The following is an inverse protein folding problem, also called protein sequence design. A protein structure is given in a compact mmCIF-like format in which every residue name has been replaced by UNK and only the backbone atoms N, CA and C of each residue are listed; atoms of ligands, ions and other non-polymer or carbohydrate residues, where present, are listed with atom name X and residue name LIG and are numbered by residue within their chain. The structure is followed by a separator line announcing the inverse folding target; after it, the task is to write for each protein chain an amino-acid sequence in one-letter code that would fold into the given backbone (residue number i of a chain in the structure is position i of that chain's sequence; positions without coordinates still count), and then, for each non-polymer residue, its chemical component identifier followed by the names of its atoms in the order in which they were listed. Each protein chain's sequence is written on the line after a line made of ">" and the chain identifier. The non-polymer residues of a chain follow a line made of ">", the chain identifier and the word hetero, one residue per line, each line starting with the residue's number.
data_IF_444882663613
#
_entry.id   IF_444882663613
#
_cell.length_a   1.000
_cell.length_b   1.000
_cell.length_c   1.000
_cell.angle_alpha   90.00
_cell.angle_beta   90.00
_cell.angle_gamma   90.00
#
_symmetry.space_group_name_H-M   'P 1'
#
loop_
_entity.id
_entity.type
_entity.pdbx_description
1 polymer ?
#
# COMPACT_ATOMS: atom_id res chain seq x y z
N UNK A 1 -30.11 -20.72 -26.76
CA UNK A 1 -28.44 -21.25 -27.44
C UNK A 1 -27.94 -19.18 -27.40
N UNK A 2 -27.02 -19.00 -26.07
CA UNK A 2 -26.19 -17.71 -26.49
C UNK A 2 -25.65 -17.53 -27.69
N UNK A 3 -26.01 -16.40 -28.81
CA UNK A 3 -25.12 -16.24 -29.68
C UNK A 3 -23.16 -15.84 -29.74
N UNK A 4 -22.77 -16.23 -30.41
CA UNK A 4 -21.30 -16.33 -29.86
C UNK A 4 -20.68 -14.94 -30.09
N UNK A 5 -21.66 -13.61 -31.22
CA UNK A 5 -21.06 -12.40 -30.43
C UNK A 5 -21.62 -11.97 -29.30
N UNK A 6 -22.72 -12.24 -28.87
CA UNK A 6 -23.04 -11.93 -27.44
C UNK A 6 -22.02 -12.58 -26.46
N UNK A 7 -21.54 -13.68 -26.38
CA UNK A 7 -20.53 -14.27 -25.53
C UNK A 7 -18.54 -13.68 -25.89
N UNK A 8 -18.75 -13.39 -27.13
CA UNK A 8 -17.62 -12.51 -27.06
C UNK A 8 -17.84 -11.11 -26.70
N UNK A 9 -19.31 -10.20 -26.56
CA UNK A 9 -19.32 -9.17 -25.82
C UNK A 9 -18.90 -8.76 -25.39
N UNK A 10 -19.36 -10.20 -23.99
CA UNK A 10 -19.55 -10.16 -22.40
C UNK A 10 -18.14 -9.96 -22.08
N UNK A 11 -17.16 -10.80 -22.60
CA UNK A 11 -16.24 -10.90 -22.86
C UNK A 11 -15.13 -9.82 -22.69
N UNK A 12 -15.44 -8.73 -23.96
CA UNK A 12 -14.84 -7.54 -24.27
C UNK A 12 -15.27 -6.13 -22.83
N UNK A 13 -16.77 -6.37 -22.78
CA UNK A 13 -16.84 -5.65 -21.41
C UNK A 13 -16.36 -6.01 -20.11
N UNK A 14 -16.10 -7.34 -20.09
CA UNK A 14 -15.22 -7.54 -18.73
C UNK A 14 -13.40 -7.61 -18.91
N UNK A 15 -13.26 -7.42 -19.84
CA UNK A 15 -11.23 -7.88 -19.98
C UNK A 15 -11.04 -6.57 -20.81
N UNK A 16 -11.78 -5.83 -21.37
CA UNK A 16 -11.03 -4.85 -22.24
C UNK A 16 -11.70 -3.22 -22.13
N UNK A 17 -10.80 -1.75 -22.35
CA UNK A 17 -11.47 -0.83 -22.13
C UNK A 17 -12.10 -0.51 -22.92
N UNK A 18 -13.58 0.44 -22.26
CA UNK A 18 -14.68 0.94 -22.91
C UNK A 18 -14.94 1.99 -22.50
N UNK A 19 -14.62 3.37 -23.10
CA UNK A 19 -14.75 4.79 -22.74
C UNK A 19 -16.05 5.15 -23.07
N UNK A 20 -16.76 5.91 -22.28
CA UNK A 20 -17.67 6.99 -22.70
C UNK A 20 -17.30 8.04 -22.96
N UNK A 21 -17.85 8.14 -23.92
CA UNK A 21 -17.78 9.91 -25.27
C UNK A 21 -19.04 10.55 -25.30
N UNK A 22 -19.02 11.65 -25.40
CA UNK A 22 -19.77 12.58 -25.34
C UNK A 22 -21.02 12.20 -26.71
N UNK A 23 -20.77 11.16 -27.61
CA UNK A 23 -21.65 11.14 -28.73
C UNK A 23 -21.45 9.40 -29.09
N UNK A 24 -21.22 8.71 -27.65
CA UNK A 24 -20.93 7.18 -28.26
C UNK A 24 -19.90 6.62 -27.17
N UNK A 25 -19.43 5.63 -27.71
CA UNK A 25 -18.54 4.35 -26.53
C UNK A 25 -17.19 4.21 -27.53
N UNK A 26 -16.19 4.14 -26.64
CA UNK A 26 -15.09 3.84 -28.12
C UNK A 26 -14.70 2.52 -27.24
N UNK A 27 -14.63 1.29 -27.44
CA UNK A 27 -14.45 -0.06 -27.35
C UNK A 27 -13.36 -0.56 -27.72
N UNK A 28 -12.14 -0.80 -26.92
CA UNK A 28 -10.80 -1.41 -27.27
C UNK A 28 -11.49 -2.68 -28.17
N UNK A 29 -10.54 -3.13 -29.08
CA UNK A 29 -10.38 -4.85 -29.79
C UNK A 29 -10.31 -5.64 -28.96
N UNK A 30 -10.89 -6.94 -29.14
CA UNK A 30 -10.06 -7.50 -28.24
C UNK A 30 -8.73 -8.43 -29.11
N UNK A 31 -8.59 -8.30 -29.94
CA UNK A 31 -7.10 -8.89 -30.68
C UNK A 31 -6.05 -7.66 -31.21
N UNK A 32 -6.59 -6.44 -30.88
CA UNK A 32 -5.28 -5.59 -30.68
C UNK A 32 -5.51 -3.81 -29.81
N UNK A 33 -4.58 -3.20 -29.65
CA UNK A 33 -5.45 -1.96 -28.85
C UNK A 33 -6.02 -1.26 -29.96
N UNK A 34 -6.52 -1.06 -30.86
CA UNK A 34 -7.05 -0.44 -31.33
C UNK A 34 -8.67 -0.39 -31.08
N UNK A 35 -9.21 0.86 -31.11
CA UNK A 35 -10.64 1.10 -30.62
C UNK A 35 -11.53 1.06 -31.61
N UNK A 36 -12.97 0.71 -31.91
CA UNK A 36 -13.56 0.85 -32.16
C UNK A 36 -14.46 1.71 -31.65
N UNK A 37 -15.42 2.80 -32.53
CA UNK A 37 -16.51 3.36 -31.98
C UNK A 37 -17.91 2.88 -32.21
N UNK A 38 -18.72 3.01 -30.86
CA UNK A 38 -20.19 2.61 -31.32
C UNK A 38 -21.17 3.81 -30.85
N UNK A 39 -21.90 4.35 -31.70
CA UNK A 39 -22.39 5.30 -31.30
C UNK A 39 -23.45 5.44 -30.56
N UNK A 40 -24.41 6.40 -29.56
CA UNK A 40 -26.02 6.47 -29.20
C UNK A 40 -27.00 5.25 -29.41
N UNK A 41 -26.99 6.02 -31.28
CA UNK A 41 -28.16 4.69 -31.75
C UNK A 41 -27.53 3.52 -32.08
N UNK A 42 -26.27 3.07 -31.36
CA UNK A 42 -26.24 1.58 -31.74
C UNK A 42 -25.10 1.49 -32.93
N UNK A 43 -25.12 1.79 -33.88
CA UNK A 43 -24.29 1.69 -34.68
C UNK A 43 -22.80 1.81 -34.41
N UNK A 44 -21.86 0.57 -35.47
CA UNK A 44 -20.76 0.35 -35.05
C UNK A 44 -19.49 0.30 -36.24
N UNK A 45 -18.59 0.84 -36.06
CA UNK A 45 -17.79 1.52 -37.02
C UNK A 45 -16.54 -0.14 -36.95
N UNK A 46 -17.05 -1.21 -36.78
CA UNK A 46 -16.03 -2.02 -36.94
C UNK A 46 -16.21 -3.06 -37.94
N UNK A 47 -15.33 -3.76 -38.67
CA UNK A 47 -15.11 -4.63 -39.94
C UNK A 47 -16.21 -5.51 -40.12
N UNK A 48 -16.68 -5.72 -39.08
CA UNK A 48 -17.92 -6.76 -39.11
C UNK A 48 -18.87 -5.85 -39.08
N UNK A 49 -19.28 -4.48 -38.99
CA UNK A 49 -20.51 -3.80 -39.41
C UNK A 49 -20.59 -3.38 -40.48
N UNK A 50 -18.91 -2.91 -40.71
CA UNK A 50 -18.90 -1.79 -42.21
C UNK A 50 -18.75 -3.15 -43.53
N UNK A 51 -18.11 -3.88 -43.10
CA UNK A 51 -18.30 -4.97 -44.37
C UNK A 51 -18.97 -6.23 -44.33
N UNK A 52 -19.39 -6.65 -43.58
CA UNK A 52 -20.99 -7.65 -43.11
C UNK A 52 -21.61 -7.17 -43.21
N UNK A 53 -21.88 -5.70 -42.78
CA UNK A 53 -23.39 -5.85 -43.02
C UNK A 53 -24.22 -5.93 -41.60
N UNK A 54 -23.31 -5.93 -40.38
CA UNK A 54 -24.03 -6.96 -39.48
C UNK A 54 -24.44 -6.13 -38.61
N UNK A 55 -26.03 -6.39 -38.11
CA UNK A 55 -26.67 -4.97 -37.50
C UNK A 55 -26.37 -5.18 -35.93
N UNK A 56 -25.80 -6.20 -35.76
CA UNK A 56 -25.57 -6.45 -33.64
C UNK A 56 -24.03 -7.33 -34.08
N UNK A 57 -22.72 -6.20 -33.98
CA UNK A 57 -21.55 -6.65 -33.07
C UNK A 57 -21.50 -7.17 -32.16
N UNK A 58 -19.91 -7.70 -31.38
CA UNK A 58 -20.05 -8.08 -30.45
C UNK A 58 -19.43 -6.78 -29.31
N UNK A 59 -19.16 -5.79 -30.06
CA UNK A 59 -18.88 -4.57 -29.44
C UNK A 59 -20.31 -3.62 -29.21
N UNK A 60 -21.11 -3.81 -30.08
CA UNK A 60 -22.47 -3.60 -29.47
C UNK A 60 -22.76 -3.99 -28.26
N UNK A 61 -22.70 -5.80 -28.43
CA UNK A 61 -22.71 -6.63 -27.11
C UNK A 61 -22.19 -5.57 -26.39
N UNK A 62 -21.01 -5.42 -26.13
CA UNK A 62 -20.22 -4.93 -25.40
C UNK A 62 -20.58 -3.70 -24.27
N UNK A 63 -20.96 -2.60 -25.35
CA UNK A 63 -21.56 -1.74 -24.34
C UNK A 63 -22.79 -1.85 -24.13
N UNK A 64 -23.84 -2.94 -24.60
CA UNK A 64 -24.94 -3.33 -23.98
C UNK A 64 -24.56 -3.95 -22.38
N UNK A 65 -23.66 -4.78 -22.30
CA UNK A 65 -23.61 -4.92 -20.92
C UNK A 65 -22.62 -4.48 -20.13
N UNK A 66 -22.20 -3.25 -20.81
CA UNK A 66 -21.20 -1.78 -20.03
C UNK A 66 -22.68 -1.07 -19.41
N UNK A 67 -23.46 -1.01 -19.91
CA UNK A 67 -24.61 -0.02 -19.69
C UNK A 67 -25.33 -0.70 -18.61
N UNK A 68 -25.70 -2.32 -18.49
CA UNK A 68 -26.33 -3.03 -17.94
C UNK A 68 -27.34 -3.14 -19.27
N UNK A 69 -28.11 -4.52 -19.08
CA UNK A 69 -28.68 -5.00 -19.98
C UNK A 69 -30.47 -4.90 -19.58
N UNK A 70 -31.48 -3.87 -20.35
CA UNK A 70 -32.38 -4.19 -20.59
C UNK A 70 -33.08 -5.68 -20.44
N UNK A 71 -33.42 -6.39 -19.69
CA UNK A 71 -34.26 -7.63 -20.42
C UNK A 71 -35.74 -7.46 -20.67
N UNK A 72 -35.90 -8.90 -21.73
CA UNK A 72 -37.32 -8.65 -22.17
C UNK A 72 -38.54 -8.21 -21.50
N UNK A 73 -38.56 -8.19 -20.01
CA UNK A 73 -39.55 -7.57 -19.00
C UNK A 73 -39.48 -6.29 -18.60
N UNK A 74 -38.04 -5.71 -19.24
CA UNK A 74 -38.32 -4.05 -18.70
C UNK A 74 -36.93 -3.75 -17.28
N UNK A 75 -36.65 -5.25 -16.61
CA UNK A 75 -35.75 -4.91 -15.53
C UNK A 75 -34.46 -4.48 -16.06
N UNK A 76 -33.76 -4.12 -15.66
CA UNK A 76 -32.22 -3.47 -15.93
C UNK A 76 -31.47 -4.26 -15.00
N UNK A 77 -30.34 -5.09 -15.42
CA UNK A 77 -29.49 -5.86 -14.31
C UNK A 77 -28.02 -4.75 -14.61
N UNK A 78 -27.84 -3.71 -13.47
CA UNK A 78 -26.60 -3.49 -13.86
C UNK A 78 -25.29 -4.44 -13.32
N UNK A 79 -24.99 -5.01 -14.43
CA UNK A 79 -23.57 -5.42 -14.35
C UNK A 79 -22.47 -5.01 -13.83
N UNK A 80 -22.14 -4.69 -12.49
CA UNK A 80 -20.86 -4.21 -11.41
C UNK A 80 -19.66 -4.86 -12.53
N UNK A 81 -18.76 -4.27 -13.64
CA UNK A 81 -17.69 -4.88 -13.60
C UNK A 81 -17.02 -4.93 -12.17
N UNK A 82 -17.08 -6.08 -11.54
CA UNK A 82 -15.98 -6.42 -10.55
C UNK A 82 -14.49 -7.07 -10.80
N UNK A 83 -13.91 -6.21 -10.98
CA UNK A 83 -12.22 -7.17 -10.88
C UNK A 83 -12.56 -8.69 -10.89
N UNK A 84 -12.10 -9.96 -11.27
CA UNK A 84 -12.64 -10.97 -10.50
C UNK A 84 -11.58 -10.89 -9.70
N UNK A 85 -12.39 -11.49 -8.23
CA UNK A 85 -11.74 -11.31 -6.77
C UNK A 85 -11.46 -13.00 -6.88
N UNK A 86 -11.00 -13.82 -6.16
CA UNK A 86 -10.40 -14.78 -5.64
C UNK A 86 -11.29 -15.12 -4.47
N UNK A 87 -12.75 -15.03 -4.88
CA UNK A 87 -13.53 -15.37 -3.43
C UNK A 87 -13.40 -16.27 -2.54
N UNK A 88 -12.83 -17.12 -3.13
CA UNK A 88 -12.76 -18.44 -2.33
C UNK A 88 -11.36 -18.02 -1.36
N UNK A 89 -10.49 -17.68 -1.71
CA UNK A 89 -9.30 -17.40 -1.78
C UNK A 89 -8.89 -15.83 -0.60
N UNK A 90 -10.06 -15.14 -0.71
CA UNK A 90 -10.68 -13.69 0.04
C UNK A 90 -11.13 -14.24 1.37
N UNK A 91 -12.55 -15.77 0.85
CA UNK A 91 -13.09 -16.31 1.88
C UNK A 91 -12.42 -16.52 3.03
N UNK A 92 -11.30 -17.58 2.78
CA UNK A 92 -10.13 -18.17 3.59
C UNK A 92 -9.58 -17.23 4.46
N UNK A 93 -8.82 -16.29 3.82
CA UNK A 93 -8.13 -15.25 4.38
C UNK A 93 -8.90 -14.65 5.34
N UNK A 94 -9.93 -14.44 5.14
CA UNK A 94 -11.03 -13.55 6.34
C UNK A 94 -11.36 -13.89 7.38
N UNK A 95 -11.66 -15.11 7.26
CA UNK A 95 -11.90 -16.78 7.93
C UNK A 95 -11.02 -17.27 9.33
N UNK A 96 -10.01 -17.41 8.81
CA UNK A 96 -8.47 -17.44 9.77
C UNK A 96 -7.81 -16.46 9.84
N UNK A 97 -8.17 -15.09 9.75
CA UNK A 97 -7.11 -14.09 9.89
C UNK A 97 -7.14 -13.91 11.43
N UNK A 98 -7.67 -14.05 12.71
CA UNK A 98 -7.32 -13.50 13.79
C UNK A 98 -6.36 -14.68 14.40
N UNK A 99 -6.74 -15.62 13.85
CA UNK A 99 -5.66 -16.92 14.46
C UNK A 99 -4.16 -16.86 13.52
N UNK A 100 -4.13 -16.79 12.35
CA UNK A 100 -2.74 -16.57 11.47
C UNK A 100 -2.33 -14.64 11.78
N UNK A 101 -2.67 -14.23 12.40
CA UNK A 101 -2.24 -12.96 12.61
C UNK A 101 -1.11 -12.89 13.92
N UNK A 102 -2.14 -13.81 14.70
CA UNK A 102 -1.36 -14.51 16.14
C UNK A 102 0.13 -15.18 15.87
N UNK A 103 0.07 -15.96 14.74
CA UNK A 103 0.76 -17.07 14.39
C UNK A 103 1.81 -16.26 13.96
N UNK A 104 1.48 -15.56 12.51
CA UNK A 104 2.61 -14.84 12.25
C UNK A 104 3.40 -13.73 13.00
N UNK A 105 3.09 -13.22 13.72
CA UNK A 105 3.54 -12.30 14.31
C UNK A 105 4.03 -12.63 15.10
N UNK A 106 4.08 -14.15 16.10
CA UNK A 106 4.78 -14.60 16.64
C UNK A 106 6.05 -14.60 16.53
N UNK A 107 6.01 -15.43 14.62
CA UNK A 107 6.89 -15.82 13.42
C UNK A 107 8.01 -14.83 13.69
N UNK A 108 7.05 -14.00 13.51
CA UNK A 108 7.92 -12.16 12.80
C UNK A 108 8.89 -12.05 14.22
N UNK A 109 8.24 -11.89 15.63
CA UNK A 109 8.99 -11.61 16.86
C UNK A 109 10.39 -12.50 17.42
N UNK A 110 10.14 -13.67 16.65
CA UNK A 110 11.55 -14.66 16.54
C UNK A 110 12.41 -14.08 15.71
N UNK A 111 12.40 -12.55 14.81
CA UNK A 111 13.81 -11.99 14.72
C UNK A 111 14.37 -11.03 15.60
N UNK A 112 13.69 -10.90 16.73
CA UNK A 112 13.99 -9.97 17.73
C UNK A 112 15.00 -10.27 18.57
N UNK A 113 16.21 -10.19 19.09
CA UNK A 113 17.30 -10.31 19.96
C UNK A 113 16.81 -9.62 21.27
N UNK A 114 16.33 -10.65 21.88
CA UNK A 114 16.63 -9.81 23.65
C UNK A 114 17.51 -9.40 24.38
N UNK A 115 17.18 -8.38 24.84
CA UNK A 115 18.30 -7.33 25.34
C UNK A 115 18.88 -7.95 26.71
N UNK A 116 20.27 -8.03 26.71
CA UNK A 116 20.69 -8.58 27.81
C UNK A 116 20.38 -8.34 28.94
N UNK A 117 20.41 -9.27 30.21
CA UNK A 117 20.04 -8.64 31.49
C UNK A 117 21.19 -7.72 32.30
N UNK A 118 20.50 -6.62 32.14
CA UNK A 118 22.05 -5.63 33.25
C UNK A 118 21.36 -6.06 34.50
N UNK A 119 21.96 -6.08 35.51
CA UNK A 119 22.30 -5.58 37.14
C UNK A 119 21.20 -7.29 37.77
N UNK A 120 20.92 -6.77 39.44
CA UNK A 120 20.62 -7.55 39.45
C UNK A 120 19.09 -6.70 40.21
N UNK A 121 17.79 -7.56 40.07
CA UNK A 121 16.62 -7.03 40.34
C UNK A 121 15.40 -7.88 39.67
N UNK A 122 14.29 -7.70 39.45
CA UNK A 122 13.26 -8.20 39.21
C UNK A 122 13.34 -8.45 37.67
N UNK A 123 13.32 -9.46 36.93
CA UNK A 123 13.61 -9.70 35.49
C UNK A 123 12.51 -8.62 34.71
N UNK A 124 12.80 -8.21 34.08
CA UNK A 124 11.64 -7.30 32.44
C UNK A 124 11.64 -8.33 32.16
N UNK A 125 9.85 -7.54 31.55
CA UNK A 125 9.08 -9.01 30.65
C UNK A 125 9.98 -8.58 29.19
N UNK A 126 10.00 -9.62 28.60
CA UNK A 126 10.51 -9.91 27.34
C UNK A 126 10.11 -8.88 26.17
N UNK A 127 10.85 -8.33 25.93
CA UNK A 127 10.39 -7.32 24.50
C UNK A 127 9.78 -7.99 23.57
N UNK A 128 9.88 -9.13 23.20
CA UNK A 128 9.20 -9.65 21.83
C UNK A 128 7.50 -10.16 22.56
N UNK A 129 7.19 -10.37 23.60
CA UNK A 129 6.15 -10.53 24.45
C UNK A 129 5.36 -9.34 24.36
N UNK A 130 6.26 -7.88 24.94
CA UNK A 130 5.85 -6.42 25.19
C UNK A 130 5.06 -6.07 23.66
N UNK A 131 5.98 -6.39 22.50
CA UNK A 131 6.00 -5.97 21.20
C UNK A 131 4.57 -6.68 20.94
N UNK A 132 4.74 -7.58 21.00
CA UNK A 132 3.42 -9.14 20.60
C UNK A 132 2.05 -8.37 21.18
N UNK A 133 1.89 -7.93 22.13
CA UNK A 133 1.05 -7.33 22.89
C UNK A 133 0.29 -5.91 22.50
N UNK A 134 1.69 -4.98 22.45
CA UNK A 134 1.13 -3.99 21.34
C UNK A 134 0.61 -3.52 20.19
N UNK A 135 0.82 -4.87 19.22
CA UNK A 135 0.80 -4.83 17.96
C UNK A 135 -1.06 -5.59 18.22
N UNK A 136 -0.98 -6.04 19.12
CA UNK A 136 -2.62 -7.35 18.86
C UNK A 136 -3.24 -6.03 19.39
N UNK A 137 -2.55 -5.74 20.40
CA UNK A 137 -3.96 -4.42 21.25
C UNK A 137 -4.08 -3.11 20.23
N UNK A 138 -3.05 -2.94 19.10
CA UNK A 138 -3.38 -1.41 18.00
C UNK A 138 -4.12 -2.59 17.30
N UNK A 139 -3.97 -3.91 16.68
CA UNK A 139 -5.05 -4.59 15.65
C UNK A 139 -6.40 -4.78 16.29
N UNK A 140 -6.48 -4.99 17.77
CA UNK A 140 -8.06 -5.12 17.93
C UNK A 140 -8.45 -3.78 18.38
N UNK A 141 -7.81 -2.64 18.07
CA UNK A 141 -8.69 -1.27 18.15
C UNK A 141 -9.32 -0.75 19.51
N UNK A 142 -8.23 -1.63 20.75
CA UNK A 142 -8.62 -1.64 22.06
C UNK A 142 -8.23 -0.53 23.08
N UNK A 143 -8.59 -0.56 24.02
CA UNK A 143 -7.85 0.40 25.12
C UNK A 143 -6.70 -0.02 25.57
N UNK A 144 -5.82 0.54 26.36
CA UNK A 144 -4.99 -0.21 26.52
C UNK A 144 -5.11 -1.31 28.16
N UNK A 145 -6.26 -0.87 28.82
CA UNK A 145 -7.08 -1.65 30.11
C UNK A 145 -7.48 -2.35 29.77
N UNK A 146 -8.98 -2.64 28.49
CA UNK A 146 -9.44 -3.47 27.78
C UNK A 146 -8.78 -4.39 27.37
N UNK A 147 -7.21 -4.07 26.84
CA UNK A 147 -6.40 -4.96 25.91
C UNK A 147 -5.98 -5.82 26.88
N UNK A 148 -6.09 -5.98 27.95
CA UNK A 148 -5.22 -6.47 29.07
C UNK A 148 -6.01 -7.96 29.20
N UNK A 149 -7.14 -8.38 29.04
CA UNK A 149 -8.21 -9.68 28.38
C UNK A 149 -7.49 -10.44 27.38
N UNK A 150 -6.94 -9.45 26.10
CA UNK A 150 -6.27 -10.22 25.35
C UNK A 150 -4.92 -10.67 25.46
N UNK A 151 -3.93 -9.94 26.22
CA UNK A 151 -2.91 -10.26 26.64
C UNK A 151 -3.20 -11.80 28.06
N UNK A 152 -3.56 -11.89 28.30
CA UNK A 152 -4.20 -13.19 29.52
C UNK A 152 -4.95 -14.02 28.13
N UNK A 153 -5.93 -14.24 27.20
CA UNK A 153 -6.07 -14.91 25.87
C UNK A 153 -4.67 -15.70 25.25
N UNK A 154 -3.85 -14.97 25.53
CA UNK A 154 -2.81 -14.60 24.34
C UNK A 154 -1.14 -15.98 25.41
N UNK A 155 -1.39 -15.65 26.36
CA UNK A 155 -0.79 -16.40 27.86
C UNK A 155 -1.45 -17.76 27.49
N UNK A 156 -2.61 -17.93 27.92
CA UNK A 156 -3.63 -19.10 27.46
C UNK A 156 -2.92 -20.23 26.40
N UNK A 157 -3.30 -19.02 25.41
CA UNK A 157 -2.90 -19.94 23.59
C UNK A 157 -1.26 -20.21 24.07
N UNK A 158 -0.54 -19.96 25.51
CA UNK A 158 0.76 -20.11 25.04
C UNK A 158 1.67 -19.38 23.80
N UNK A 159 0.98 -18.05 23.43
CA UNK A 159 1.99 -17.15 22.76
C UNK A 159 2.55 -16.22 23.16
N UNK A 160 2.39 -16.07 24.45
CA UNK A 160 3.30 -15.42 25.63
C UNK A 160 3.61 -15.78 26.75
N UNK A 161 4.46 -16.06 27.48
CA UNK A 161 4.90 -16.47 28.92
C UNK A 161 4.14 -15.82 29.83
N UNK A 162 4.46 -14.43 29.83
CA UNK A 162 3.93 -13.57 31.06
C UNK A 162 2.79 -12.39 30.39
N UNK A 163 1.60 -12.56 30.76
CA UNK A 163 0.95 -11.61 30.67
C UNK A 163 1.44 -10.46 31.01
N UNK A 164 1.72 -8.76 30.27
CA UNK A 164 1.67 -7.82 30.75
C UNK A 164 0.65 -7.03 31.50
N UNK A 165 0.69 -5.87 32.09
CA UNK A 165 0.01 -5.12 32.81
C UNK A 165 -0.27 -4.01 31.60
N UNK A 166 -1.52 -3.71 31.22
CA UNK A 166 -1.74 -2.88 30.35
C UNK A 166 -0.42 -1.57 30.36
N UNK A 167 0.19 -1.32 31.74
CA UNK A 167 0.98 0.02 31.32
C UNK A 167 2.51 -0.24 31.22
N UNK A 168 3.11 -1.49 30.76
CA UNK A 168 4.09 -1.84 30.17
C UNK A 168 3.87 -1.72 28.83
N UNK A 169 2.78 -2.18 28.09
CA UNK A 169 2.53 -1.85 26.69
C UNK A 169 2.79 -0.06 26.43
N UNK A 170 2.03 0.57 27.00
CA UNK A 170 1.89 1.70 27.60
C UNK A 170 3.15 2.29 27.66
N UNK A 171 4.31 1.85 28.12
CA UNK A 171 5.73 2.49 28.55
C UNK A 171 6.50 2.26 27.43
N UNK A 172 6.26 0.70 26.93
CA UNK A 172 6.96 0.46 25.55
C UNK A 172 6.73 1.83 24.53
N UNK A 173 5.30 1.79 24.36
CA UNK A 173 5.12 2.67 23.00
C UNK A 173 5.47 4.34 23.67
N UNK A 174 6.10 4.44 24.63
CA UNK A 174 6.50 5.51 24.47
C UNK A 174 8.59 5.85 24.78
N UNK A 175 8.85 4.53 24.35
CA UNK A 175 10.34 4.65 24.06
C UNK A 175 10.65 4.62 22.58
N UNK A 176 11.95 5.97 22.32
CA UNK A 176 12.17 6.01 20.83
C UNK A 176 12.74 4.28 20.53
N UNK A 177 13.79 3.86 21.16
CA UNK A 177 14.18 2.64 20.43
C UNK A 177 13.41 1.57 20.05
N UNK A 178 11.85 1.52 20.56
CA UNK A 178 10.93 0.86 19.63
C UNK A 178 10.48 1.67 18.35
N UNK A 179 10.56 2.67 18.08
CA UNK A 179 10.53 3.33 16.61
C UNK A 179 11.09 2.68 15.93
N UNK A 180 12.87 2.67 15.89
CA UNK A 180 13.79 1.70 15.13
C UNK A 180 13.29 0.23 14.84
N UNK A 181 13.28 0.00 16.03
CA UNK A 181 12.40 -1.54 16.19
C UNK A 181 11.14 -2.12 15.39
N UNK A 182 10.31 -1.27 15.43
CA UNK A 182 9.03 -1.11 14.56
C UNK A 182 9.18 -0.87 12.85
N UNK A 183 10.30 0.11 13.13
CA UNK A 183 10.37 0.36 11.21
C UNK A 183 10.89 -1.13 10.57
N UNK A 184 12.15 -1.94 11.46
CA UNK A 184 12.83 -2.86 11.23
C UNK A 184 12.06 -3.88 11.09
N UNK A 185 10.90 -3.50 11.67
CA UNK A 185 9.67 -5.27 11.93
C UNK A 185 8.77 -4.99 10.70
N UNK A 186 8.58 -4.40 10.40
CA UNK A 186 7.49 -3.51 8.92
C UNK A 186 8.82 -4.33 8.03
N UNK A 187 9.65 -3.38 7.53
CA UNK A 187 10.56 -3.94 6.19
C UNK A 187 10.52 -5.75 6.56
N UNK A 188 11.68 -6.24 7.64
CA UNK A 188 10.97 -8.02 7.69
C UNK A 188 9.62 -8.71 7.33
N UNK A 189 8.69 -8.08 7.97
CA UNK A 189 7.47 -8.38 7.68
C UNK A 189 6.88 -8.59 5.78
N UNK A 190 7.61 -7.57 4.99
CA UNK A 190 7.74 -7.76 3.67
C UNK A 190 8.28 -8.40 2.60
N UNK A 191 9.84 -9.18 3.56
CA UNK A 191 10.54 -10.22 3.35
C UNK A 191 9.90 -11.04 2.00
N UNK A 192 8.79 -12.47 2.75
CA UNK A 192 7.97 -13.01 1.48
C UNK A 192 7.97 -12.59 0.22
N UNK A 193 7.20 -10.98 -0.01
CA UNK A 193 7.27 -10.65 -0.81
C UNK A 193 8.16 -10.51 -1.81
N UNK A 194 8.84 -10.78 -1.22
CA UNK A 194 10.31 -9.53 -2.09
C UNK A 194 10.42 -10.15 -3.57
N UNK A 195 10.14 -11.13 -4.09
CA UNK A 195 10.25 -11.95 -5.35
C UNK A 195 9.07 -11.34 -6.12
N UNK A 196 7.71 -10.80 -5.65
CA UNK A 196 6.43 -10.50 -6.30
C UNK A 196 6.55 -8.93 -6.42
N UNK A 197 6.96 -8.27 -5.61
CA UNK A 197 7.03 -6.78 -5.29
C UNK A 197 8.71 -6.28 -6.69
N UNK A 198 8.39 -5.17 -7.53
CA UNK A 198 9.51 -4.89 -8.33
C UNK A 198 9.27 -3.43 -8.59
N UNK A 199 7.89 -3.20 -8.10
CA UNK A 199 7.40 -2.05 -8.53
C UNK A 199 6.67 -1.34 -7.58
N UNK A 200 6.69 -0.02 -7.48
CA UNK A 200 6.42 0.78 -5.97
C UNK A 200 5.74 2.20 -5.78
N UNK A 201 4.74 2.06 -5.20
CA UNK A 201 4.36 3.92 -5.21
C UNK A 201 4.87 4.42 -3.64
N UNK A 202 4.99 5.47 -2.99
CA UNK A 202 5.38 6.18 -2.54
C UNK A 202 4.41 7.50 -2.07
N UNK A 203 3.89 7.50 -1.32
CA UNK A 203 3.39 8.61 -0.97
C UNK A 203 2.87 8.88 0.82
N UNK A 204 2.58 9.75 1.25
CA UNK A 204 1.79 10.31 2.65
C UNK A 204 0.46 10.37 2.79
N UNK A 205 -0.11 10.34 4.06
CA UNK A 205 -1.54 10.03 4.80
C UNK A 205 -1.45 10.42 5.83
N UNK A 206 -2.20 11.90 6.60
CA UNK A 206 -2.31 12.25 8.05
C UNK A 206 -3.32 10.99 8.75
N UNK A 207 -2.88 10.80 9.64
CA UNK A 207 -3.90 10.14 10.84
C UNK A 207 -4.12 11.35 11.81
N UNK A 208 -5.36 11.17 12.33
CA UNK A 208 -5.44 11.39 13.23
C UNK A 208 -5.07 11.56 14.82
N UNK A 209 -4.47 12.73 15.74
CA UNK A 209 -4.18 12.24 17.10
C UNK A 209 -5.44 12.65 17.98
N UNK A 210 -6.20 13.27 17.94
CA UNK A 210 -7.62 13.75 18.91
C UNK A 210 -8.57 13.33 18.13
N UNK A 211 -10.00 12.78 18.67
CA UNK A 211 -11.35 12.29 18.69
C UNK A 211 -12.24 13.31 18.46
N UNK A 212 -11.83 14.77 18.69
CA UNK A 212 -12.72 15.97 18.69
C UNK A 212 -13.18 16.36 17.13
N UNK A 213 -14.52 16.24 16.91
CA UNK A 213 -14.91 16.89 15.57
C UNK A 213 -14.73 18.24 15.74
N UNK A 214 -15.20 18.61 14.30
CA UNK A 214 -15.10 20.33 14.24
C UNK A 214 -16.58 20.91 14.56
N UNK A 215 -17.25 20.05 14.57
CA UNK A 215 -18.65 20.69 15.95
C UNK A 215 -18.05 20.64 17.40
N UNK A 216 -17.06 19.73 18.24
CA UNK A 216 -16.17 20.79 19.31
C UNK A 216 -16.22 21.64 19.18
N UNK A 217 -15.25 22.16 18.23
CA UNK A 217 -14.33 23.01 18.39
C UNK A 217 -15.25 24.62 17.84
N UNK A 218 -15.92 24.06 16.70
CA UNK A 218 -17.16 25.69 16.25
C UNK A 218 -17.92 25.99 18.39
N UNK A 219 -18.48 24.35 19.04
CA UNK A 219 -19.39 25.05 19.82
C UNK A 219 -18.88 25.11 20.89
N UNK A 220 -17.31 25.13 21.35
CA UNK A 220 -16.40 25.56 22.58
C UNK A 220 -15.46 26.47 22.48
N UNK A 221 -15.47 27.06 21.38
CA UNK A 221 -14.27 27.89 20.82
C UNK A 221 -12.60 27.63 21.22
N UNK A 222 -12.42 26.56 20.88
CA UNK A 222 -11.13 25.66 21.34
C UNK A 222 -10.30 25.96 20.11
N UNK A 223 -9.18 26.78 20.05
CA UNK A 223 -8.35 26.86 18.71
C UNK A 223 -7.44 25.62 18.67
N UNK A 224 -7.79 24.27 19.48
CA UNK A 224 -6.85 23.27 19.22
C UNK A 224 -7.00 23.15 17.29
N UNK A 225 -6.04 23.45 17.20
CA UNK A 225 -5.62 22.87 15.90
C UNK A 225 -5.42 21.40 15.66
N UNK A 226 -6.44 20.91 14.72
CA UNK A 226 -6.02 19.29 14.32
C UNK A 226 -4.86 19.06 14.44
N UNK A 227 -4.65 18.11 15.18
CA UNK A 227 -2.93 17.63 15.26
C UNK A 227 -2.97 16.37 14.64
N UNK A 228 -1.87 16.65 13.51
CA UNK A 228 -1.96 15.14 12.70
C UNK A 228 -0.88 14.14 12.45
N UNK A 229 -0.44 12.92 12.76
CA UNK A 229 1.04 12.34 12.35
C UNK A 229 0.75 11.95 11.33
N UNK A 230 2.14 12.30 10.01
CA UNK A 230 1.42 12.03 8.50
C UNK A 230 2.76 10.98 8.55
N UNK A 231 2.16 9.64 8.41
CA UNK A 231 2.63 8.35 7.98
C UNK A 231 3.25 8.43 6.19
N UNK A 232 4.39 8.50 5.90
CA UNK A 232 5.25 8.18 4.63
C UNK A 232 5.39 6.62 4.93
N UNK A 233 5.04 5.91 3.38
CA UNK A 233 5.12 4.80 2.89
C UNK A 233 5.63 4.38 1.59
N UNK A 234 7.20 3.87 1.38
CA UNK A 234 6.65 2.88 -0.01
C UNK A 234 6.08 1.61 0.06
N UNK A 235 5.15 1.42 -0.98
CA UNK A 235 4.55 0.10 -0.90
C UNK A 235 4.51 -0.79 -2.30
N UNK A 236 4.55 -2.23 -2.56
CA UNK A 236 4.79 -2.60 -3.40
C UNK A 236 3.28 -2.37 -3.86
N UNK A 237 3.18 -2.34 -5.58
CA UNK A 237 1.74 -2.31 -6.58
C UNK A 237 1.00 -3.32 -6.25
N UNK A 238 1.76 -4.32 -6.50
CA UNK A 238 0.77 -5.40 -6.52
C UNK A 238 0.20 -5.94 -5.63
N UNK A 239 1.13 -5.94 -4.02
CA UNK A 239 0.07 -6.57 -2.95
C UNK A 239 -0.11 -5.73 -1.96
N UNK A 240 0.10 -4.57 -2.02
CA UNK A 240 0.25 -3.54 -1.28
C UNK A 240 0.97 -3.42 -0.04
N UNK A 241 1.99 -4.94 0.06
CA UNK A 241 2.59 -4.59 1.56
C UNK A 241 3.67 -3.48 1.63
N UNK A 242 4.32 -3.13 2.75
CA UNK A 242 4.30 -1.84 3.15
C UNK A 242 6.38 -1.77 3.36
N UNK A 243 6.93 -1.82 2.54
CA UNK A 243 8.31 -2.35 2.78
C UNK A 243 9.42 -1.22 3.46
N UNK A 244 8.40 0.13 3.38
CA UNK A 244 9.34 0.99 4.53
C UNK A 244 8.46 2.04 4.90
N UNK A 245 8.46 2.64 6.47
CA UNK A 245 7.51 3.57 6.40
C UNK A 245 8.31 4.91 6.75
N UNK A 246 8.21 6.29 7.35
CA UNK A 246 8.89 7.10 8.35
C UNK A 246 7.35 7.74 8.81
N UNK A 247 7.71 8.24 9.69
CA UNK A 247 6.43 8.83 10.74
C UNK A 247 6.78 10.25 10.89
N UNK A 248 6.27 11.78 10.51
CA UNK A 248 6.35 12.86 10.87
C UNK A 248 5.33 13.78 11.19
N UNK A 249 5.50 14.56 11.74
CA UNK A 249 4.55 15.72 11.99
C UNK A 249 3.76 15.90 11.23
N UNK A 250 2.55 16.52 11.53
CA UNK A 250 1.45 16.75 10.27
C UNK A 250 1.66 17.68 9.06
N UNK A 251 2.91 18.67 9.40
CA UNK A 251 3.68 19.60 8.47
C UNK A 251 5.03 19.11 8.42
N UNK A 252 5.24 18.04 8.26
CA UNK A 252 6.19 17.84 7.85
C UNK A 252 6.24 17.40 6.36
N UNK A 253 7.57 17.76 5.59
CA UNK A 253 7.28 17.71 4.37
C UNK A 253 7.82 16.69 3.43
N UNK A 254 7.34 15.98 2.45
CA UNK A 254 7.09 15.02 1.57
C UNK A 254 8.48 14.48 1.33
N UNK A 255 8.71 15.46 0.37
CA UNK A 255 9.68 14.89 -0.65
C UNK A 255 11.41 14.70 0.49
N UNK A 256 11.64 14.83 1.17
CA UNK A 256 12.47 14.33 1.86
C UNK A 256 12.65 13.32 2.11
N UNK A 257 11.53 12.64 2.70
CA UNK A 257 11.12 11.33 3.00
C UNK A 257 11.26 10.01 2.12
N UNK A 258 11.36 10.40 0.64
CA UNK A 258 11.41 9.29 -0.31
C UNK A 258 12.87 8.83 -0.04
N UNK A 259 13.91 9.42 0.23
CA UNK A 259 15.16 9.45 -0.13
C UNK A 259 15.54 8.23 1.08
N UNK A 260 14.95 8.09 2.34
CA UNK A 260 15.36 7.25 2.98
C UNK A 260 14.63 5.91 3.00
N UNK A 261 13.03 5.88 1.75
CA UNK A 261 11.97 4.84 2.15
C UNK A 261 12.86 4.08 1.26
N UNK A 262 13.29 4.80 0.04
CA UNK A 262 13.75 4.19 -0.97
C UNK A 262 15.21 3.24 -0.67
N UNK A 263 16.22 3.96 -0.04
CA UNK A 263 17.22 3.37 0.54
C UNK A 263 16.76 2.07 1.07
N UNK A 264 16.17 2.57 2.69
CA UNK A 264 15.73 1.27 3.32
C UNK A 264 15.16 0.04 2.39
N UNK A 265 14.29 0.00 1.35
CA UNK A 265 13.78 -0.56 0.62
C UNK A 265 14.61 -1.34 -0.48
N UNK A 266 15.50 -0.83 -0.57
CA UNK A 266 17.20 -1.40 -1.57
C UNK A 266 17.81 -2.08 -0.65
N UNK A 267 18.14 -1.56 0.63
CA UNK A 267 18.96 -2.24 1.58
C UNK A 267 18.17 -3.49 2.18
N UNK A 268 16.98 -3.69 2.21
CA UNK A 268 16.18 -4.97 2.35
C UNK A 268 16.23 -6.06 1.40
N UNK A 269 17.23 -5.17 0.26
CA UNK A 269 17.38 -6.13 -0.78
C UNK A 269 15.82 -6.80 -1.75
N UNK A 270 15.18 -5.55 -1.89
CA UNK A 270 13.90 -5.39 -2.95
C UNK A 270 14.54 -4.72 -4.20
N UNK A 271 14.18 -5.28 -4.86
CA UNK A 271 14.73 -4.81 -6.39
C UNK A 271 13.40 -4.09 -7.04
N UNK A 272 14.05 -2.52 -7.00
CA UNK A 272 13.47 -0.88 -7.54
C UNK A 272 13.36 -0.90 -8.99
N UNK A 273 12.65 -1.50 -9.83
CA UNK A 273 12.10 -1.30 -11.05
C UNK A 273 12.08 0.03 -11.52
N UNK A 274 10.55 0.58 -10.50
CA UNK A 274 9.97 1.39 -10.72
C UNK A 274 9.71 1.66 -9.88
N UNK A 275 9.45 3.06 -9.81
CA UNK A 275 8.56 3.90 -8.53
C UNK A 275 7.71 5.18 -8.27
N UNK A 276 6.60 4.92 -8.54
CA UNK A 276 5.75 5.87 -8.72
C UNK A 276 5.74 7.11 -7.55
N UNK A 277 5.20 8.50 -8.17
CA UNK A 277 5.20 9.18 -6.80
C UNK A 277 4.26 10.41 -7.08
N UNK A 278 3.65 11.35 -6.42
CA UNK A 278 3.18 12.61 -6.78
C UNK A 278 4.31 13.53 -7.11
N UNK A 279 3.70 14.92 -7.80
CA UNK A 279 4.58 15.84 -8.26
C UNK A 279 5.29 16.42 -6.99
N UNK A 280 4.47 16.44 -5.76
CA UNK A 280 5.36 16.83 -4.37
C UNK A 280 6.67 16.28 -4.10
N UNK A 281 7.47 15.31 -4.71
CA UNK A 281 8.65 14.29 -4.71
C UNK A 281 9.41 14.83 -5.71
N UNK A 282 8.73 15.56 -6.46
CA UNK A 282 9.65 15.80 -8.17
C UNK A 282 10.83 16.95 -7.36
N UNK A 283 12.04 16.01 -7.51
CA UNK A 283 13.18 16.69 -6.82
C UNK A 283 14.76 16.18 -7.66
N UNK A 284 15.63 16.82 -7.78
CA UNK A 284 16.79 16.53 -8.02
C UNK A 284 17.54 14.79 -7.52
N UNK A 285 17.19 15.31 -6.34
CA UNK A 285 17.87 14.13 -5.48
C UNK A 285 17.13 12.85 -5.35
N UNK A 286 15.49 13.40 -5.18
CA UNK A 286 14.89 12.26 -5.42
C UNK A 286 14.86 10.96 -6.85
N UNK A 287 14.96 11.90 -8.16
CA UNK A 287 15.34 11.17 -9.28
C UNK A 287 16.68 10.52 -9.29
N UNK A 288 18.20 11.16 -8.32
CA UNK A 288 19.19 10.32 -8.23
C UNK A 288 19.02 9.03 -7.05
N UNK A 289 18.52 9.57 -6.07
CA UNK A 289 18.46 8.19 -5.34
C UNK A 289 17.59 7.02 -5.63
N UNK A 290 16.43 7.14 -7.00
CA UNK A 290 15.58 6.23 -7.26
C UNK A 290 16.75 5.48 -8.29
N UNK A 291 17.62 6.24 -9.20
CA UNK A 291 18.39 5.65 -10.30
C UNK A 291 19.45 4.74 -9.45
N UNK A 292 20.27 5.53 -8.54
CA UNK A 292 21.17 4.45 -7.62
C UNK A 292 20.48 3.86 -7.01
N UNK A 293 19.56 3.51 -6.71
CA UNK A 293 18.70 1.99 -6.24
C UNK A 293 18.60 0.91 -7.28
N UNK A 294 18.58 1.53 -8.84
CA UNK A 294 18.35 0.83 -10.01
C UNK A 294 16.95 0.88 -10.28
N UNK A 295 15.87 1.98 -10.08
CA UNK A 295 14.66 2.24 -10.25
C UNK A 295 14.80 3.18 -11.80
N UNK A 296 13.68 3.65 -12.07
CA UNK A 296 13.05 4.23 -13.26
C UNK A 296 11.54 5.34 -12.37
N UNK A 297 12.02 6.43 -12.16
CA UNK A 297 11.15 7.09 -11.46
C UNK A 297 10.15 8.01 -12.74
N UNK A 298 8.52 7.19 -12.07
CA UNK A 298 7.22 7.84 -12.65
C UNK A 298 6.84 9.32 -11.62
N UNK A 299 7.35 10.14 -11.57
CA UNK A 299 7.35 11.77 -10.97
C UNK A 299 6.62 12.56 -11.88
N UNK A 300 5.77 13.30 -11.73
CA UNK A 300 5.07 14.28 -12.88
C UNK A 300 5.95 15.62 -12.57
N UNK A 301 5.90 16.06 -13.50
CA UNK A 301 6.53 17.67 -13.35
C UNK A 301 5.50 18.66 -13.29
N UNK A 302 5.60 20.00 -13.01
CA UNK A 302 4.41 20.86 -12.56
C UNK A 302 4.58 21.89 -13.53
N UNK A 303 3.66 22.35 -14.15
CA UNK A 303 3.38 22.90 -15.37
C UNK A 303 4.46 24.06 -14.98
N UNK A 304 5.03 24.75 -15.95
CA UNK A 304 6.24 25.61 -15.66
C UNK A 304 7.39 25.22 -15.75
N UNK A 305 7.47 24.19 -15.13
CA UNK A 305 8.85 23.72 -14.90
C UNK A 305 10.45 23.97 -16.07
N UNK A 306 10.98 24.63 -15.98
CA UNK A 306 11.81 25.03 -17.02
C UNK A 306 13.00 24.10 -17.31
N UNK A 307 12.67 24.05 -18.54
CA UNK A 307 13.94 23.07 -19.03
C UNK A 307 15.21 22.91 -18.58
N UNK A 308 15.66 24.19 -18.36
CA UNK A 308 17.19 24.43 -18.22
C UNK A 308 16.78 24.41 -16.39
N UNK A 309 17.69 23.26 -15.84
CA UNK A 309 18.15 23.06 -14.55
C UNK A 309 19.93 23.21 -14.54
N UNK A 310 19.85 24.08 -14.05
CA UNK A 310 21.41 25.04 -13.90
C UNK A 310 22.26 23.91 -12.93
N UNK A 311 21.46 23.10 -12.54
CA UNK A 311 22.65 22.76 -11.69
C UNK A 311 23.31 21.03 -12.56
N UNK A 312 24.02 21.70 -13.37
CA UNK A 312 25.38 21.08 -13.93
C UNK A 312 24.89 19.42 -14.03
N UNK A 313 25.89 18.75 -14.15
CA UNK A 313 26.22 17.18 -13.56
C UNK A 313 24.94 16.68 -12.87
N UNK A 314 24.63 16.65 -11.61
CA UNK A 314 23.47 16.64 -10.66
C UNK A 314 22.10 16.26 -11.60
N UNK A 315 21.86 17.08 -12.57
CA UNK A 315 20.41 17.63 -12.62
C UNK A 315 20.55 16.73 -14.06
N UNK A 316 21.39 16.21 -14.84
CA UNK A 316 21.74 15.14 -16.14
C UNK A 316 20.31 14.40 -16.08
N UNK A 317 20.46 13.75 -15.01
CA UNK A 317 19.07 12.54 -15.20
C UNK A 317 17.72 12.75 -15.38
N UNK A 318 17.30 14.08 -14.34
CA UNK A 318 16.39 14.63 -13.83
C UNK A 318 15.88 15.02 -15.37
N UNK A 319 16.73 15.94 -15.90
CA UNK A 319 16.61 16.59 -17.42
C UNK A 319 16.10 15.60 -18.66
N UNK A 320 17.31 14.28 -18.86
CA UNK A 320 16.49 13.24 -19.54
C UNK A 320 15.00 12.46 -19.14
N UNK A 321 14.75 12.70 -17.63
CA UNK A 321 13.78 11.93 -17.20
C UNK A 321 12.58 13.02 -17.92
N UNK A 322 12.87 14.52 -17.69
CA UNK A 322 11.88 15.75 -17.91
C UNK A 322 11.34 15.38 -19.32
N UNK A 323 12.30 15.32 -20.28
CA UNK A 323 12.19 14.99 -22.06
C UNK A 323 11.54 13.80 -22.82
N UNK A 324 11.79 12.65 -21.41
CA UNK A 324 11.15 11.12 -21.59
C UNK A 324 9.73 11.85 -21.26
N UNK A 325 9.03 12.66 -20.72
CA UNK A 325 7.87 12.61 -19.50
C UNK A 325 7.04 13.68 -20.67
N UNK A 326 7.21 14.96 -21.21
CA UNK A 326 7.40 15.28 -22.34
C UNK A 326 7.14 14.55 -23.85
N UNK A 327 7.68 13.28 -23.97
CA UNK A 327 7.64 12.76 -25.15
C UNK A 327 6.83 11.23 -25.49
N UNK A 328 6.89 10.97 -24.18
CA UNK A 328 5.96 9.49 -23.71
C UNK A 328 5.00 9.63 -22.66
N UNK A 329 4.20 11.11 -23.12
CA UNK A 329 3.10 10.88 -22.09
C UNK A 329 2.20 9.65 -21.67
N UNK A 330 1.48 9.08 -22.56
CA UNK A 330 0.44 7.83 -22.49
C UNK A 330 1.01 6.72 -21.53
N UNK A 331 2.54 6.50 -22.37
CA UNK A 331 3.48 5.26 -21.67
C UNK A 331 3.69 5.27 -19.68
N UNK A 332 4.12 7.11 -19.98
CA UNK A 332 4.20 7.50 -18.24
C UNK A 332 3.22 7.84 -17.91
N UNK A 333 2.24 7.95 -18.12
CA UNK A 333 0.93 7.54 -17.63
C UNK A 333 0.03 6.08 -17.08
N UNK A 334 0.11 5.60 -17.69
CA UNK A 334 -0.15 3.76 -17.88
C UNK A 334 1.00 3.65 -16.26
N UNK A 335 2.52 3.94 -16.38
CA UNK A 335 3.14 4.02 -14.79
C UNK A 335 2.59 4.69 -13.81
N UNK A 336 2.37 5.87 -14.15
CA UNK A 336 2.34 6.63 -13.18
C UNK A 336 1.26 6.28 -12.34
N UNK A 337 -0.16 6.02 -12.94
CA UNK A 337 -1.31 5.44 -12.77
C UNK A 337 -1.26 4.13 -11.10
N UNK A 338 -0.35 3.65 -11.15
CA UNK A 338 0.31 2.45 -9.93
C UNK A 338 0.45 3.67 -8.86
N UNK A 339 0.51 4.69 -8.87
CA UNK A 339 0.45 5.62 -7.57
C UNK A 339 -0.70 5.19 -6.99
N UNK A 340 -1.93 4.82 -7.36
CA UNK A 340 -3.14 4.90 -6.68
C UNK A 340 -3.26 3.66 -5.97
N UNK A 341 -2.46 2.84 -5.94
CA UNK A 341 -2.08 1.22 -5.42
C UNK A 341 -1.75 1.94 -3.96
N UNK A 342 -0.83 2.74 -3.43
CA UNK A 342 -0.51 3.25 -2.22
C UNK A 342 -2.18 4.44 -1.36
N UNK A 343 -2.96 4.67 -2.65
CA UNK A 343 -3.84 5.65 -1.83
C UNK A 343 -5.07 4.51 -1.21
N UNK A 344 -4.72 3.28 -2.16
CA UNK A 344 -5.65 2.15 -1.51
C UNK A 344 -4.96 1.41 -0.13
N UNK A 345 -3.74 1.11 -0.06
CA UNK A 345 -2.70 0.88 1.06
C UNK A 345 -3.28 1.59 2.20
N UNK A 346 -3.46 3.07 2.06
CA UNK A 346 -3.87 3.72 3.06
C UNK A 346 -5.46 3.34 3.30
N UNK A 347 -6.23 3.88 2.83
CA UNK A 347 -7.82 2.90 2.83
C UNK A 347 -7.59 1.34 3.42
N UNK A 348 -7.25 0.84 3.03
CA UNK A 348 -7.13 -0.39 3.81
C UNK A 348 -6.48 -0.49 5.63
N UNK A 349 -5.73 0.54 5.35
CA UNK A 349 -4.70 0.37 6.98
C UNK A 349 -6.22 1.37 7.51
N UNK A 350 -6.61 2.43 7.26
CA UNK A 350 -7.59 3.48 8.30
C UNK A 350 -8.90 2.50 8.24
N UNK A 351 -9.73 2.03 7.46
CA UNK A 351 -10.63 1.14 7.31
C UNK A 351 -10.26 -0.27 8.05
N UNK A 352 -9.71 -0.45 8.24
CA UNK A 352 -9.51 -1.93 9.16
C UNK A 352 -9.10 -1.74 10.27
N UNK A 353 -8.11 -0.83 10.59
CA UNK A 353 -6.84 -0.46 11.49
C UNK A 353 -7.80 1.14 12.43
N UNK A 354 -8.21 1.98 11.56
CA UNK A 354 -8.92 3.06 12.39
C UNK A 354 -8.03 4.25 12.02
N UNK A 355 -8.41 5.52 11.80
CA UNK A 355 -7.54 6.73 11.15
C UNK A 355 -7.45 7.95 12.44
N UNK A 356 -7.56 7.00 13.56
CA UNK A 356 -7.48 7.59 14.99
C UNK A 356 -6.45 7.11 15.51
N UNK A 357 -5.36 7.76 16.16
CA UNK A 357 -4.49 7.28 17.06
C UNK A 357 -5.20 7.42 18.28
N UNK A 358 -4.57 6.54 19.91
CA UNK A 358 -5.19 6.44 21.16
C UNK A 358 -4.20 7.37 21.77
N UNK A 359 -3.00 6.83 21.52
CA UNK A 359 -1.76 7.53 22.71
C UNK A 359 -1.91 9.20 22.39
N UNK A 360 -1.10 9.52 23.36
CA UNK A 360 -0.93 10.49 24.13
C UNK A 360 -0.11 11.59 23.18
N UNK A 361 0.93 10.67 23.72
CA UNK A 361 2.60 11.63 24.24
C UNK A 361 3.07 11.50 22.47
N UNK A 362 3.81 12.13 21.24
CA UNK A 362 4.07 12.16 20.17
C UNK A 362 4.96 10.40 19.99
N UNK A 363 5.64 10.02 20.64
CA UNK A 363 6.69 9.08 20.47
C UNK A 363 5.60 7.74 20.54
N UNK A 364 4.63 7.83 21.36
CA UNK A 364 3.77 6.85 21.78
C UNK A 364 2.83 7.06 20.37
N UNK A 365 2.25 8.23 19.97
CA UNK A 365 1.30 8.08 18.90
C UNK A 365 2.70 7.69 17.55
N UNK A 366 3.63 7.99 17.36
CA UNK A 366 4.45 7.46 16.22
C UNK A 366 4.93 5.71 16.44
N UNK A 367 4.65 5.57 17.45
CA UNK A 367 5.02 3.84 17.97
C UNK A 367 3.90 3.03 17.55
N UNK A 368 2.19 4.09 18.19
CA UNK A 368 1.18 3.15 17.90
C UNK A 368 0.76 3.27 16.22
N UNK A 369 1.03 4.20 15.25
CA UNK A 369 0.87 4.08 13.83
C UNK A 369 1.80 3.64 13.38
N UNK A 370 3.26 2.98 13.74
CA UNK A 370 3.98 1.94 13.29
C UNK A 370 3.64 0.70 13.07
N UNK A 371 3.04 0.25 14.50
CA UNK A 371 1.91 -1.21 14.96
C UNK A 371 1.03 -1.08 14.28
N UNK A 372 0.38 0.07 13.59
CA UNK A 372 -1.11 0.10 12.34
C UNK A 372 -0.56 -0.91 11.25
N UNK A 373 1.05 0.31 10.74
CA UNK A 373 1.85 -0.28 9.34
C UNK A 373 2.14 -1.76 9.45
N UNK A 374 2.39 -1.79 10.78
CA UNK A 374 3.16 -3.72 11.01
C UNK A 374 1.98 -4.67 10.90
N UNK A 375 0.77 -4.23 11.42
CA UNK A 375 -0.32 -5.18 11.61
C UNK A 375 -0.95 -5.05 9.95
N UNK A 376 -0.77 -3.98 9.57
CA UNK A 376 -1.50 -4.23 7.69
C UNK A 376 -0.71 -5.25 7.09
N UNK A 377 0.89 -5.26 7.24
CA UNK A 377 1.50 -5.93 6.53
C UNK A 377 1.41 -7.50 6.86
N UNK A 378 0.99 -7.91 7.76
CA UNK A 378 0.52 -8.67 8.48
C UNK A 378 -0.86 -9.62 7.63
N UNK A 379 -2.04 -8.86 7.73
CA UNK A 379 -2.95 -8.82 7.29
C UNK A 379 -2.84 -9.15 5.52
N UNK A 380 -1.88 -8.22 4.81
CA UNK A 380 -1.71 -8.96 3.59
C UNK A 380 -0.86 -10.13 3.19
N UNK A 381 0.04 -10.29 4.13
CA UNK A 381 0.74 -11.85 3.76
C UNK A 381 -0.82 -12.68 3.75
N UNK A 382 -1.09 -12.62 5.32
CA UNK A 382 -2.20 -13.74 5.26
C UNK A 382 -3.53 -13.64 3.99
N UNK A 383 -3.83 -12.86 3.01
CA UNK A 383 -4.48 -12.53 1.79
C UNK A 383 -3.57 -13.44 0.67
N UNK A 384 -2.14 -13.16 0.99
CA UNK A 384 -0.79 -13.71 -0.19
C UNK A 384 -0.25 -15.44 -0.04
N UNK A 385 -1.19 -15.55 1.40
CA UNK A 385 -1.23 -17.01 1.75
C UNK A 385 -1.88 -17.63 0.69
N UNK A 386 -3.44 -17.47 0.57
CA UNK A 386 -4.47 -17.98 -0.29
C UNK A 386 -4.82 -17.59 -1.06
N UNK A 387 -3.80 -16.20 -1.92
CA UNK A 387 -4.24 -15.64 -3.14
C UNK A 387 -2.26 -16.57 -4.19
N UNK A 388 -1.53 -16.01 -3.70
CA UNK A 388 -0.61 -16.54 -3.89
C UNK A 388 0.47 -18.08 -3.93
N UNK A 389 -0.56 -18.48 -2.62
CA UNK A 389 0.56 -19.38 -2.21
C UNK A 389 1.38 -19.52 -1.22
N UNK A 390 1.98 -18.39 -0.86
CA UNK A 390 3.17 -18.47 -0.46
C UNK A 390 3.04 -19.02 1.30
N UNK A 391 4.42 -19.51 1.70
CA UNK A 391 4.92 -19.66 2.84
C UNK A 391 5.33 -18.72 3.16
N UNK A 392 5.09 -18.08 4.43
CA UNK A 392 6.29 -16.33 4.75
C UNK A 392 7.19 -17.12 5.57
N UNK A 393 8.45 -16.52 6.00
CA UNK A 393 9.52 -16.87 6.27
C UNK A 393 9.94 -15.71 6.42
N UNK A 394 10.34 -15.48 8.19
CA UNK A 394 11.20 -14.28 8.47
C UNK A 394 12.57 -14.55 9.02
N UNK A 395 13.62 -14.20 7.90
CA UNK A 395 14.78 -14.15 8.54
C UNK A 395 15.43 -12.93 9.08
N UNK A 396 16.32 -13.23 10.05
CA UNK A 396 16.80 -11.55 9.49
C UNK A 396 17.82 -11.13 9.02
N UNK A 397 17.85 -9.85 9.03
CA UNK A 397 18.48 -9.29 7.77
C UNK A 397 20.09 -9.63 8.21
N UNK A 398 20.66 -10.22 7.25
CA UNK A 398 22.43 -10.46 7.47
C UNK A 398 22.79 -9.16 6.95
N UNK A 399 23.49 -8.54 8.02
CA UNK A 399 24.26 -7.35 7.71
C UNK A 399 25.72 -7.96 7.53
N UNK A 400 25.18 -6.69 5.74
CA UNK A 400 26.54 -7.37 5.00
C UNK A 400 27.69 -6.99 6.02
N UNK A 401 28.52 -8.00 6.07
CA UNK A 401 29.80 -7.43 6.63
C UNK A 401 30.68 -6.70 5.61
N UNK A 402 30.31 -5.39 6.35
CA UNK A 402 31.12 -4.51 5.56
C UNK A 402 32.80 -5.04 5.89
N UNK A 403 33.35 -5.32 4.93
CA UNK A 403 34.64 -5.86 4.63
C UNK A 403 35.90 -4.89 5.30
N UNK A 404 36.16 -5.15 6.84
CA UNK A 404 36.76 -4.66 7.46
C UNK A 404 37.95 -5.21 6.62
N UNK A 405 38.54 -5.29 5.67
CA UNK A 405 39.55 -5.66 5.01
C UNK A 405 40.37 -4.30 3.94
N UNK A 406 40.94 -3.99 4.02
CA UNK A 406 42.22 -3.26 3.75
C UNK A 406 42.91 -1.82 4.33
N UNK A 407 43.54 -2.11 5.82
CA UNK A 407 44.16 -1.54 6.08
C UNK A 407 45.09 -2.13 7.22
N UNK A 408 45.71 -3.11 6.69
CA UNK A 408 46.38 -3.88 7.35
C UNK A 408 47.72 -4.07 6.33
N UNK A 409 48.35 -3.38 6.09
CA UNK A 409 50.16 -3.19 5.22
C UNK A 409 50.07 -1.83 4.95
#
# INVERSE_FOLDING_TARGET
>A
MENLREQKGKIIAQTRAIKKLDDGFAVQSQNSKRFYFVDNNGACNCPDCQINGTTTCKHMFAVKYFLGIQKADGTTEKIRLTYGQAWHAYNQAQTSEVKQFEALLSDLLETIEEPERQGAGRPSLSLREQVFCSVKKVYSQMSSRRAKGLFDEAKEKALIKKSPYFNCVSALLNKEETTELLERLISLSAMPLKSVETQFAVDSSGFRTTRFSEYCRDKHGAEKKHEYLKAHILCGTKTNVICSAKITEGDGADSPQLSPLVQNTNESGFNVVELSADKAYNSINNFNTIREAGGFPYIPYRKGTAQTCRSGNRGKFWRRMYHYFQANQEEFSEHYHKRSNVETTFFMIKSKLGDCLKSKNFTAQKNELLCKLLAHNIIVLISEIYELGIAPQFAPFQEKEVVKSLHEN
#
